data_IF_124124456375
#
_entry.id   IF_124124456375
#
_cell.length_a   1.000
_cell.length_b   1.000
_cell.length_c   1.000
_cell.angle_alpha   90.00
_cell.angle_beta   90.00
_cell.angle_gamma   90.00
#
_symmetry.space_group_name_H-M   'P 1'
#
loop_
_entity.id
_entity.type
_entity.pdbx_description
1 polymer ?
#
# COMPACT_ATOMS: atom_id res chain seq x y z
N UNK A 1 -4.24 -11.11 -8.71
CA UNK A 1 -4.66 -9.73 -8.04
C UNK A 1 -5.39 -10.31 -6.77
N UNK A 2 -5.36 -8.82 -5.85
CA UNK A 2 -5.68 -8.97 -4.02
C UNK A 2 -6.61 -8.20 -3.78
N UNK A 3 -7.60 -8.35 -4.63
CA UNK A 3 -9.02 -7.08 -4.19
C UNK A 3 -9.68 -8.04 -2.90
N UNK A 4 -10.69 -7.27 -2.83
CA UNK A 4 -12.32 -8.24 -1.96
C UNK A 4 -12.72 -6.88 -2.04
N UNK A 5 -14.38 -7.46 -1.79
CA UNK A 5 -15.65 -7.41 -1.83
C UNK A 5 -16.37 -7.12 -0.53
N UNK A 6 -16.87 -6.04 0.21
CA UNK A 6 -17.37 -5.72 1.00
C UNK A 6 -18.81 -5.43 1.02
N UNK A 7 -19.50 -5.89 1.69
CA UNK A 7 -20.93 -5.61 1.89
C UNK A 7 -21.31 -5.15 3.38
N UNK A 8 -22.40 -4.59 3.60
CA UNK A 8 -22.27 -3.62 5.07
C UNK A 8 -23.87 -3.66 4.72
N UNK A 9 -24.22 -3.52 6.07
CA UNK A 9 -25.55 -2.56 6.24
C UNK A 9 -25.11 -1.02 6.93
N UNK A 10 -26.06 -0.54 7.15
CA UNK A 10 -25.97 0.97 7.66
C UNK A 10 -27.84 1.33 8.32
N UNK A 11 -27.80 2.53 8.74
CA UNK A 11 -28.95 3.50 9.18
C UNK A 11 -29.11 4.67 7.74
N UNK A 12 -30.39 4.04 6.99
CA UNK A 12 -31.03 4.67 5.84
C UNK A 12 -30.62 6.44 6.00
N UNK A 13 -30.85 6.70 6.86
CA UNK A 13 -30.79 8.31 7.35
C UNK A 13 -29.71 9.13 7.27
N UNK A 14 -28.43 7.98 7.33
CA UNK A 14 -26.92 8.27 6.91
C UNK A 14 -26.66 7.81 5.75
N UNK A 15 -27.30 8.14 4.26
CA UNK A 15 -26.89 7.68 3.38
C UNK A 15 -26.38 8.92 2.46
N UNK A 16 -26.64 9.95 2.87
CA UNK A 16 -25.54 11.30 2.09
C UNK A 16 -24.78 11.60 2.88
N UNK A 17 -24.47 11.20 3.76
CA UNK A 17 -23.15 11.23 4.83
C UNK A 17 -22.51 10.14 4.09
N UNK A 18 -22.55 8.64 4.23
CA UNK A 18 -22.06 7.39 3.35
C UNK A 18 -21.18 8.01 1.78
N UNK A 19 -22.15 8.70 0.96
CA UNK A 19 -22.15 8.82 -0.07
C UNK A 19 -21.14 10.00 -0.69
N UNK A 20 -20.91 11.08 0.58
CA UNK A 20 -20.20 11.98 0.34
C UNK A 20 -18.77 11.74 0.90
N UNK A 21 -18.52 10.32 2.19
CA UNK A 21 -17.45 9.34 2.58
C UNK A 21 -17.37 8.82 1.39
N UNK A 22 -17.78 7.96 0.33
CA UNK A 22 -17.65 7.15 -0.80
C UNK A 22 -16.50 7.74 -1.64
N UNK A 23 -17.42 8.92 -2.05
CA UNK A 23 -16.90 10.08 -2.98
C UNK A 23 -15.60 10.50 -2.75
N UNK A 24 -15.28 11.33 -1.28
CA UNK A 24 -13.66 11.24 -0.77
C UNK A 24 -12.77 9.90 -1.40
N UNK A 25 -13.15 8.60 -0.46
CA UNK A 25 -12.36 7.71 -0.92
C UNK A 25 -12.10 7.25 -2.03
N UNK A 26 -13.02 7.33 -3.05
CA UNK A 26 -12.43 7.35 -4.56
C UNK A 26 -11.76 8.74 -4.93
N UNK A 27 -12.10 9.28 -4.52
CA UNK A 27 -10.90 10.48 -5.30
C UNK A 27 -9.40 10.01 -4.53
N UNK A 28 -9.43 9.58 -3.31
CA UNK A 28 -8.12 8.92 -2.62
C UNK A 28 -7.61 7.75 -3.34
N UNK A 29 -8.26 6.81 -3.92
CA UNK A 29 -7.55 5.46 -4.53
C UNK A 29 -7.41 5.90 -5.88
N UNK A 30 -7.61 6.99 -6.89
CA UNK A 30 -6.66 7.00 -8.30
C UNK A 30 -5.39 6.95 -8.19
N UNK A 31 -4.78 8.23 -7.52
CA UNK A 31 -3.02 8.12 -7.03
C UNK A 31 -2.74 6.95 -6.58
N UNK A 32 -3.28 6.05 -5.70
CA UNK A 32 -2.70 4.98 -5.35
C UNK A 32 -3.30 3.26 -6.43
N UNK A 33 -3.23 3.80 -7.24
CA UNK A 33 -3.64 2.77 -8.87
C UNK A 33 -5.04 1.74 -7.59
N UNK A 34 -5.60 2.03 -6.66
CA UNK A 34 -6.73 1.51 -6.41
C UNK A 34 -8.11 1.05 -7.27
N UNK A 35 -8.73 0.48 -7.60
CA UNK A 35 -10.00 0.91 -8.37
C UNK A 35 -10.76 0.80 -7.20
N UNK A 36 -11.76 1.49 -7.11
CA UNK A 36 -12.64 1.96 -6.08
C UNK A 36 -14.27 1.64 -6.77
N UNK A 37 -14.85 0.21 -7.05
CA UNK A 37 -16.63 0.79 -6.95
C UNK A 37 -17.34 0.53 -5.66
N UNK A 38 -18.47 1.15 -6.15
CA UNK A 38 -19.41 1.59 -4.36
C UNK A 38 -20.79 1.32 -5.02
N UNK A 39 -21.49 1.00 -4.47
CA UNK A 39 -23.18 1.06 -4.56
C UNK A 39 -23.73 1.15 -3.31
N UNK A 40 -25.00 2.24 -3.08
CA UNK A 40 -25.46 2.67 -1.92
C UNK A 40 -26.88 2.50 -1.47
N UNK A 41 -27.94 1.40 -1.64
CA UNK A 41 -29.25 1.44 -1.57
C UNK A 41 -29.56 2.99 0.04
N UNK A 42 -29.95 3.24 -0.31
CA UNK A 42 -30.96 4.58 0.85
C UNK A 42 -31.87 4.01 1.36
N UNK A 43 -32.72 2.56 0.31
CA UNK A 43 -34.02 2.35 0.74
C UNK A 43 -33.93 1.22 1.83
N UNK A 44 -33.00 0.36 1.68
CA UNK A 44 -32.79 -1.00 2.27
C UNK A 44 -31.56 -0.72 3.22
N UNK A 45 -31.03 0.17 3.19
CA UNK A 45 -30.00 0.27 4.49
C UNK A 45 -28.67 -0.21 3.68
N UNK A 46 -28.22 -0.56 2.58
CA UNK A 46 -27.13 -1.55 1.79
C UNK A 46 -26.35 -0.59 1.66
N UNK A 47 -24.68 -1.47 1.87
CA UNK A 47 -23.85 -0.66 0.52
C UNK A 47 -22.94 -2.02 0.72
N UNK A 48 -22.16 -1.43 -0.38
CA UNK A 48 -21.02 -2.35 -1.35
C UNK A 48 -20.02 -1.76 -2.09
N UNK A 49 -18.99 -1.96 -1.54
CA UNK A 49 -17.87 -1.88 -2.38
C UNK A 49 -16.98 -2.52 -2.72
N UNK A 50 -16.07 -2.70 -3.84
CA UNK A 50 -15.42 -3.71 -5.00
C UNK A 50 -14.01 -2.84 -4.52
N UNK A 51 -12.97 -3.27 -3.84
CA UNK A 51 -11.64 -2.97 -4.06
C UNK A 51 -10.55 -3.52 -5.28
N UNK A 52 -9.80 -3.13 -6.07
CA UNK A 52 -9.09 -3.97 -6.52
C UNK A 52 -7.50 -3.34 -6.56
N UNK A 53 -6.43 -3.86 -6.36
CA UNK A 53 -5.56 -3.76 -6.09
C UNK A 53 -4.34 -4.87 -5.86
N UNK A 54 -2.84 -4.61 -5.68
CA UNK A 54 -1.87 -5.15 -5.40
C UNK A 54 -2.55 -5.01 -3.86
N UNK A 55 -1.92 -6.31 -3.05
CA UNK A 55 -2.12 -6.71 -1.43
C UNK A 55 -0.86 -5.03 -0.90
N UNK A 56 -0.28 -4.57 -1.23
CA UNK A 56 0.49 -3.04 -0.79
C UNK A 56 -0.64 -1.76 -1.32
N UNK A 57 -1.09 -1.94 -2.37
CA UNK A 57 -1.92 -0.74 -2.63
C UNK A 57 -2.81 -0.47 -1.45
N UNK A 58 -3.58 -1.57 -1.54
CA UNK A 58 -4.53 -1.93 -0.42
C UNK A 58 -4.37 -1.39 0.97
N UNK A 59 -3.63 -1.88 1.41
CA UNK A 59 -2.97 -1.60 2.77
C UNK A 59 -3.03 -0.19 2.81
N UNK A 60 -1.81 0.04 2.05
CA UNK A 60 -1.60 1.67 1.75
C UNK A 60 -2.73 2.75 2.13
N UNK A 61 -4.08 2.22 1.17
CA UNK A 61 -4.79 2.47 0.71
C UNK A 61 -6.02 2.99 1.85
N UNK A 62 -6.09 2.13 2.53
CA UNK A 62 -6.58 1.69 4.13
C UNK A 62 -6.65 2.52 4.69
N UNK A 63 -4.79 2.44 5.34
CA UNK A 63 -4.72 3.72 6.26
C UNK A 63 -4.20 5.23 5.84
N UNK A 64 -4.58 5.49 4.60
CA UNK A 64 -4.71 6.74 4.20
C UNK A 64 -6.40 6.64 4.42
N UNK A 65 -7.03 6.36 4.44
CA UNK A 65 -8.52 6.26 4.25
C UNK A 65 -8.97 6.58 6.11
N UNK A 66 -7.70 5.63 6.63
CA UNK A 66 -8.34 5.95 8.12
C UNK A 66 -7.28 7.19 8.58
N UNK A 67 -6.69 8.10 8.05
CA UNK A 67 -6.37 9.34 8.54
C UNK A 67 -6.97 10.79 8.10
N UNK A 68 -7.57 10.18 6.32
CA UNK A 68 -8.49 11.42 6.30
C UNK A 68 -9.74 11.30 6.51
N UNK A 69 -10.63 10.07 6.39
CA UNK A 69 -11.55 9.63 6.18
C UNK A 69 -12.28 10.67 7.67
N UNK A 70 -12.20 10.67 9.05
CA UNK A 70 -12.94 11.02 10.06
C UNK A 70 -12.32 12.33 9.77
N UNK A 71 -11.70 12.68 9.54
CA UNK A 71 -11.88 14.46 9.35
C UNK A 71 -12.57 15.25 8.23
N UNK A 72 -12.50 14.17 7.00
CA UNK A 72 -13.42 14.81 5.82
C UNK A 72 -14.95 14.61 6.39
N UNK A 73 -15.47 13.63 7.62
CA UNK A 73 -16.72 13.26 7.65
C UNK A 73 -17.21 14.20 8.39
N UNK A 74 -16.24 14.48 9.03
CA UNK A 74 -16.78 15.90 10.65
C UNK A 74 -16.65 16.87 9.86
N UNK A 75 -16.17 17.41 8.53
CA UNK A 75 -16.82 18.37 7.78
C UNK A 75 -17.92 18.19 6.44
N UNK A 76 -18.39 17.26 6.47
CA UNK A 76 -19.51 17.25 5.62
C UNK A 76 -21.03 17.49 6.58
N UNK A 77 -21.50 18.09 6.18
CA UNK A 77 -22.99 19.23 6.84
C UNK A 77 -23.79 18.07 6.82
N UNK A 78 -23.93 16.95 7.63
CA UNK A 78 -24.88 16.15 8.32
C UNK A 78 -25.49 16.42 9.33
N UNK A 79 -27.00 15.84 9.74
CA UNK A 79 -27.47 16.13 10.50
C UNK A 79 -27.19 15.44 12.04
N UNK A 80 -26.33 15.10 11.83
CA UNK A 80 -25.20 14.81 13.06
C UNK A 80 -24.35 15.44 13.44
N UNK A 81 -23.67 15.91 14.59
CA UNK A 81 -22.24 16.30 15.66
C UNK A 81 -20.98 15.90 14.55
N UNK A 82 -20.45 17.08 14.57
CA UNK A 82 -19.35 16.22 13.68
C UNK A 82 -18.21 15.22 14.35
N UNK A 83 -18.40 15.19 15.70
CA UNK A 83 -17.92 14.36 16.77
C UNK A 83 -18.53 12.53 16.13
N UNK A 84 -19.37 12.51 16.20
CA UNK A 84 -20.15 11.18 15.47
C UNK A 84 -20.21 11.28 14.10
N UNK A 85 -19.71 12.29 13.23
CA UNK A 85 -19.54 11.68 11.90
C UNK A 85 -18.24 11.29 11.59
N UNK A 86 -17.16 11.81 12.41
CA UNK A 86 -15.82 11.23 12.80
C UNK A 86 -15.62 9.41 12.85
N UNK A 87 -16.58 9.63 13.75
CA UNK A 87 -16.71 7.85 14.71
C UNK A 87 -17.40 7.20 13.49
N UNK A 88 -18.55 7.87 12.39
CA UNK A 88 -18.95 6.70 11.08
C UNK A 88 -18.20 6.52 10.62
N UNK A 89 -17.13 7.07 10.06
CA UNK A 89 -16.05 6.99 8.94
C UNK A 89 -15.06 6.09 9.54
N UNK A 90 -14.71 6.18 11.06
CA UNK A 90 -14.03 5.30 11.71
C UNK A 90 -14.39 3.67 11.11
N UNK A 91 -16.04 3.18 11.34
CA UNK A 91 -16.46 2.46 11.69
C UNK A 91 -16.73 2.07 10.11
N UNK A 92 -16.61 2.80 9.21
CA UNK A 92 -16.18 2.19 7.94
C UNK A 92 -14.51 1.84 7.33
N UNK A 93 -13.87 3.07 7.94
CA UNK A 93 -13.02 1.97 7.76
C UNK A 93 -12.22 0.71 8.62
N UNK A 94 -12.60 0.84 9.97
CA UNK A 94 -12.95 -0.61 10.50
C UNK A 94 -13.44 -1.81 10.04
N UNK A 95 -14.28 -1.75 8.83
CA UNK A 95 -14.99 -2.75 7.86
C UNK A 95 -14.56 -3.11 6.96
N UNK A 96 -13.64 -1.75 6.34
CA UNK A 96 -12.69 -2.60 4.65
C UNK A 96 -11.62 -3.42 5.61
N UNK A 97 -10.94 -2.53 6.59
CA UNK A 97 -10.11 -3.15 7.20
C UNK A 97 -10.28 -4.35 7.73
N UNK A 98 -11.67 -4.97 8.23
CA UNK A 98 -11.86 -6.70 8.49
C UNK A 98 -11.55 -7.50 7.74
N UNK A 99 -12.91 -6.66 6.80
CA UNK A 99 -12.71 -7.86 4.91
C UNK A 99 -11.29 -7.91 4.56
N UNK A 100 -10.62 -6.90 4.35
CA UNK A 100 -8.95 -7.28 3.91
C UNK A 100 -8.38 -8.35 4.30
N UNK A 101 -8.39 -8.72 5.69
CA UNK A 101 -7.91 -9.27 6.73
C UNK A 101 -9.42 -10.74 6.67
N UNK A 102 -9.56 -10.99 5.84
CA UNK A 102 -10.78 -12.28 6.34
C UNK A 102 -11.04 -12.31 7.95
N UNK A 103 -11.60 -11.30 8.52
CA UNK A 103 -11.91 -11.15 9.61
C UNK A 103 -13.35 -11.47 9.81
N UNK A 104 -14.11 -11.62 8.71
CA UNK A 104 -15.62 -11.62 8.85
C UNK A 104 -15.76 -13.45 8.49
N UNK A 105 -14.54 -14.46 7.49
CA UNK A 105 -14.76 -15.54 7.18
C UNK A 105 -14.97 -16.48 8.08
N UNK A 106 -14.82 -16.04 9.81
CA UNK A 106 -14.94 -17.08 10.74
C UNK A 106 -16.38 -17.20 11.19
N UNK A 107 -17.18 -16.07 10.26
CA UNK A 107 -18.56 -16.12 10.83
C UNK A 107 -19.75 -16.75 10.12
N UNK A 108 -20.96 -16.77 9.75
CA UNK A 108 -21.99 -17.41 8.97
C UNK A 108 -21.77 -16.86 7.25
N UNK A 109 -21.87 -17.57 6.15
CA UNK A 109 -21.35 -17.35 5.29
C UNK A 109 -22.62 -16.04 4.38
N UNK A 110 -23.66 -15.57 5.38
CA UNK A 110 -24.48 -14.59 4.85
C UNK A 110 -24.36 -13.46 5.83
N UNK A 111 -23.55 -13.35 6.94
CA UNK A 111 -23.17 -12.41 7.81
C UNK A 111 -22.81 -11.15 6.88
N UNK A 112 -23.70 -10.59 7.06
CA UNK A 112 -23.38 -8.82 6.88
C UNK A 112 -23.10 -7.77 8.16
N UNK A 113 -22.16 -6.78 8.38
CA UNK A 113 -21.82 -6.33 9.35
C UNK A 113 -22.38 -4.95 9.19
N UNK A 114 -22.77 -4.66 10.09
CA UNK A 114 -23.41 -3.32 10.34
C UNK A 114 -22.29 -1.99 10.82
N UNK A 115 -22.49 -0.76 9.55
CA UNK A 115 -21.46 0.04 9.76
C UNK A 115 -22.34 0.65 11.10
N UNK A 116 -21.21 1.18 11.58
CA UNK A 116 -21.45 1.64 13.51
C UNK A 116 -20.59 2.55 13.77
N UNK A 117 -20.60 3.94 14.10
CA UNK A 117 -19.62 4.95 14.87
C UNK A 117 -18.74 4.23 15.72
N UNK A 118 -17.57 4.07 15.58
CA UNK A 118 -16.29 3.83 16.79
C UNK A 118 -15.20 4.56 16.93
N UNK A 119 -15.13 4.83 17.91
CA UNK A 119 -13.79 5.65 18.69
C UNK A 119 -12.67 5.46 17.50
N UNK A 120 -12.07 4.23 17.41
CA UNK A 120 -10.59 3.95 16.63
C UNK A 120 -11.14 2.77 15.78
N UNK A 121 -10.58 2.74 14.33
CA UNK A 121 -10.55 1.95 13.47
C UNK A 121 -9.95 0.27 13.79
N UNK A 122 -10.00 -0.55 13.62
CA UNK A 122 -8.89 -1.79 13.47
C UNK A 122 -7.75 -0.55 12.68
N UNK A 123 -6.12 -1.13 12.86
CA UNK A 123 -5.38 -0.73 12.43
C UNK A 123 -4.36 -2.08 11.50
N UNK A 124 -3.79 -1.72 10.48
CA UNK A 124 -3.04 -3.37 9.93
C UNK A 124 -1.83 -2.69 9.52
N UNK A 125 -0.81 -3.06 9.58
CA UNK A 125 0.35 -2.66 9.24
C UNK A 125 0.45 -2.45 7.53
N UNK A 126 0.58 -1.79 7.64
CA UNK A 126 1.40 -1.43 6.07
C UNK A 126 2.42 -1.90 5.31
N UNK A 127 1.63 -2.81 4.96
CA UNK A 127 2.96 -4.25 4.36
C UNK A 127 3.34 -4.72 5.29
N UNK A 128 3.56 -6.38 5.33
CA UNK A 128 4.51 -6.70 5.92
C UNK A 128 5.38 -7.75 4.71
N UNK A 129 6.34 -7.09 3.89
CA UNK A 129 7.49 -7.79 3.79
C UNK A 129 8.06 -9.57 4.32
N UNK A 130 6.48 -10.15 4.49
CA UNK A 130 7.09 -11.34 4.79
C UNK A 130 7.58 -12.54 3.84
N UNK A 131 8.88 -12.92 4.34
CA UNK A 131 9.86 -13.74 3.84
C UNK A 131 10.17 -14.95 4.49
N UNK A 132 9.30 -15.72 5.30
CA UNK A 132 9.17 -16.70 6.01
C UNK A 132 9.75 -16.43 7.31
N UNK A 133 9.82 -17.74 8.35
CA UNK A 133 10.41 -17.51 9.40
C UNK A 133 11.86 -17.49 9.78
N UNK A 134 12.29 -18.02 8.75
CA UNK A 134 14.00 -18.80 8.44
C UNK A 134 14.50 -17.27 8.33
N UNK A 135 13.82 -16.09 8.13
CA UNK A 135 14.56 -14.89 7.68
C UNK A 135 13.62 -13.56 9.24
N UNK A 136 13.45 -13.99 9.59
CA UNK A 136 12.97 -13.04 10.89
C UNK A 136 13.27 -12.15 11.13
N UNK A 137 14.83 -12.50 11.19
CA UNK A 137 15.79 -11.13 11.44
C UNK A 137 16.19 -10.08 10.69
N UNK A 138 15.78 -10.64 9.12
CA UNK A 138 15.78 -9.76 8.17
C UNK A 138 14.51 -8.83 7.89
N UNK A 139 13.97 -9.48 8.22
CA UNK A 139 12.20 -9.08 8.46
C UNK A 139 12.42 -8.06 9.53
N UNK A 140 12.64 -7.90 10.65
CA UNK A 140 12.56 -7.05 11.54
C UNK A 140 13.27 -5.71 11.21
N UNK A 141 13.95 -6.01 10.28
CA UNK A 141 15.14 -4.79 10.15
C UNK A 141 14.61 -3.97 8.96
N UNK A 142 13.31 -4.71 8.02
CA UNK A 142 13.04 -4.07 7.14
C UNK A 142 11.42 -3.77 6.92
N UNK A 143 11.09 -3.84 8.78
CA UNK A 143 10.14 -2.77 9.78
C UNK A 143 10.14 -1.77 9.35
N UNK A 144 11.33 -1.13 9.28
CA UNK A 144 11.67 0.28 9.51
C UNK A 144 11.54 0.75 7.97
N UNK A 145 12.10 -0.39 6.84
CA UNK A 145 11.25 0.28 5.43
C UNK A 145 9.96 0.11 5.53
N UNK A 146 9.28 -0.54 5.81
CA UNK A 146 8.15 -0.49 6.13
C UNK A 146 6.86 0.72 6.52
N UNK A 147 7.19 1.48 7.27
CA UNK A 147 7.23 2.57 8.30
C UNK A 147 7.60 3.39 6.93
N UNK A 148 8.42 3.73 6.76
CA UNK A 148 9.33 4.74 5.80
C UNK A 148 8.43 4.87 3.99
N UNK A 149 8.04 3.63 3.85
CA UNK A 149 7.33 3.13 2.81
C UNK A 149 5.74 3.86 3.03
N UNK A 150 5.24 3.32 4.08
CA UNK A 150 4.01 3.99 4.31
C UNK A 150 4.24 6.14 5.06
N UNK A 151 4.94 5.93 5.48
CA UNK A 151 5.32 7.40 5.42
C UNK A 151 5.81 8.74 4.13
N UNK A 152 5.90 7.91 3.44
CA UNK A 152 6.37 8.44 2.48
C UNK A 152 4.71 8.63 1.64
N UNK A 153 3.54 7.45 1.25
CA UNK A 153 2.45 8.18 0.85
C UNK A 153 1.84 8.93 1.22
N UNK A 154 2.24 8.96 2.74
CA UNK A 154 1.25 9.98 3.57
C UNK A 154 2.00 11.39 3.85
N UNK A 155 2.89 11.37 2.67
CA UNK A 155 3.42 12.81 2.95
C UNK A 155 4.56 13.68 4.11
N UNK A 156 5.37 12.66 4.65
CA UNK A 156 5.82 12.54 6.17
C UNK A 156 6.72 12.01 6.35
N UNK A 157 7.50 11.60 4.90
CA UNK A 157 9.51 11.07 4.92
C UNK A 157 9.70 12.11 3.62
N UNK A 158 10.43 12.61 4.16
CA UNK A 158 11.61 13.09 3.06
C UNK A 158 11.79 12.31 1.93
N UNK A 159 12.00 12.54 0.37
CA UNK A 159 11.60 11.78 -0.62
C UNK A 159 13.39 11.23 -0.65
N UNK A 160 14.31 11.53 -0.21
CA UNK A 160 15.42 11.42 0.22
C UNK A 160 15.53 10.14 1.13
N UNK A 161 15.21 10.14 2.53
CA UNK A 161 15.09 9.24 3.30
C UNK A 161 14.50 7.89 2.20
N UNK A 162 13.48 8.43 1.95
CA UNK A 162 12.96 7.20 0.95
C UNK A 162 13.82 6.28 0.03
N UNK A 163 14.31 7.25 -0.86
CA UNK A 163 15.28 6.61 -1.96
C UNK A 163 16.30 6.21 -0.96
N UNK A 164 16.83 6.48 -0.12
CA UNK A 164 18.37 6.01 0.74
C UNK A 164 17.49 4.36 1.53
N UNK A 165 16.32 4.40 1.80
CA UNK A 165 16.08 3.04 2.66
C UNK A 165 14.93 2.23 1.44
N UNK A 166 14.59 2.44 0.41
CA UNK A 166 14.44 1.50 -0.79
C UNK A 166 16.00 0.83 -0.95
N UNK A 167 16.67 1.54 -1.55
CA UNK A 167 17.58 1.10 -2.03
C UNK A 167 18.71 0.33 -0.93
N UNK A 168 18.86 0.69 0.44
CA UNK A 168 19.10 -0.61 1.32
C UNK A 168 18.55 -1.33 1.58
N UNK A 169 16.87 -1.48 1.55
CA UNK A 169 15.82 -3.09 2.10
C UNK A 169 16.56 -3.62 0.29
N UNK A 170 16.64 -3.38 -0.38
CA UNK A 170 17.04 -3.96 -1.65
C UNK A 170 18.21 -4.77 -1.96
N UNK A 171 19.29 -4.01 -1.03
CA UNK A 171 20.98 -4.04 -1.13
C UNK A 171 20.74 -5.27 -0.29
N UNK A 172 19.98 -5.41 0.91
CA UNK A 172 20.44 -6.17 2.29
C UNK A 172 19.35 -7.29 1.66
N UNK A 173 18.07 -7.37 1.02
CA UNK A 173 17.54 -8.53 0.58
C UNK A 173 18.15 -9.29 -0.40
N UNK A 174 19.06 -8.73 -1.73
CA UNK A 174 19.41 -9.51 -2.52
C UNK A 174 20.47 -10.03 -1.90
N UNK A 175 21.31 -9.36 -0.88
CA UNK A 175 22.43 -9.56 -0.45
C UNK A 175 22.44 -11.10 0.43
N UNK A 176 20.83 -11.40 1.51
CA UNK A 176 20.51 -12.13 1.93
C UNK A 176 20.34 -13.20 0.77
N UNK A 177 19.72 -13.37 -0.34
CA UNK A 177 19.12 -13.92 -1.63
C UNK A 177 20.82 -14.48 -1.88
N UNK A 178 21.73 -13.94 -2.35
CA UNK A 178 23.04 -14.44 -2.94
C UNK A 178 23.46 -15.30 -1.50
N UNK A 179 23.24 -15.53 -0.62
CA UNK A 179 24.31 -16.00 0.52
C UNK A 179 25.67 -15.38 0.81
N UNK A 180 25.24 -14.30 0.91
CA UNK A 180 26.97 -13.49 1.02
C UNK A 180 26.87 -12.63 2.57
N UNK A 181 27.88 -12.93 3.05
CA UNK A 181 28.02 -12.18 4.60
C UNK A 181 28.42 -11.02 4.40
N UNK A 182 28.88 -10.30 3.22
CA UNK A 182 29.23 -9.48 2.97
C UNK A 182 29.04 -9.01 2.03
N UNK A 183 28.21 -7.95 1.38
CA UNK A 183 27.50 -7.15 0.61
C UNK A 183 28.41 -6.96 -0.84
N UNK A 184 28.40 -7.73 -1.86
CA UNK A 184 29.28 -7.16 -3.13
C UNK A 184 28.74 -6.26 -3.52
N UNK A 185 29.33 -5.44 -4.85
CA UNK A 185 28.72 -3.79 -5.38
C UNK A 185 26.97 -4.38 -5.55
N UNK A 186 26.51 -3.44 -5.94
CA UNK A 186 24.97 -3.19 -5.55
C UNK A 186 24.48 -4.18 -7.20
N UNK A 187 25.47 -3.28 -8.39
CA UNK A 187 25.15 -3.69 -9.51
C UNK A 187 25.75 -5.45 -9.72
N UNK A 188 26.74 -5.70 -9.25
CA UNK A 188 26.51 -7.34 -9.15
C UNK A 188 25.43 -8.00 -8.22
N UNK A 189 25.12 -7.57 -7.29
CA UNK A 189 23.75 -8.10 -7.20
C UNK A 189 22.61 -8.52 -7.54
N UNK A 190 22.42 -7.03 -8.44
CA UNK A 190 21.10 -7.00 -9.67
C UNK A 190 21.43 -7.76 -10.77
N UNK A 191 22.78 -7.91 -11.62
CA UNK A 191 23.15 -8.66 -12.70
C UNK A 191 23.06 -10.46 -12.00
N UNK A 192 23.50 -10.73 -10.93
CA UNK A 192 22.76 -11.78 -10.44
C UNK A 192 21.33 -12.15 -10.33
N UNK A 193 20.64 -11.54 -9.90
CA UNK A 193 19.28 -11.65 -9.70
C UNK A 193 18.59 -11.74 -10.88
N UNK A 194 18.94 -10.65 -11.69
CA UNK A 194 18.61 -10.78 -13.33
C UNK A 194 19.02 -12.17 -13.80
N UNK A 195 19.73 -12.38 -14.39
CA UNK A 195 20.61 -13.67 -14.56
C UNK A 195 19.95 -14.85 -14.37
N UNK A 196 19.57 -14.76 -13.10
CA UNK A 196 18.38 -16.05 -11.91
C UNK A 196 17.14 -15.73 -12.74
N UNK A 197 16.87 -14.47 -13.45
CA UNK A 197 15.22 -14.52 -13.67
C UNK A 197 14.15 -13.91 -11.93
N UNK A 198 14.73 -13.79 -10.89
CA UNK A 198 13.89 -13.36 -9.94
C UNK A 198 13.52 -11.94 -9.92
N UNK A 199 14.16 -10.92 -10.82
CA UNK A 199 13.42 -9.75 -11.12
C UNK A 199 12.45 -9.41 -12.05
N UNK A 200 11.51 -8.71 -12.00
CA UNK A 200 10.17 -8.70 -12.85
C UNK A 200 11.12 -7.90 -14.30
N UNK A 201 10.75 -8.45 -15.21
CA UNK A 201 10.60 -7.86 -16.67
C UNK A 201 9.81 -6.58 -16.69
N UNK A 202 9.54 -5.90 -17.97
CA UNK A 202 9.15 -4.47 -18.37
C UNK A 202 7.70 -5.03 -18.74
N UNK A 203 7.09 -6.36 -19.00
CA UNK A 203 5.71 -7.31 -19.12
C UNK A 203 5.34 -6.55 -17.47
N UNK A 204 5.66 -7.38 -16.86
CA UNK A 204 5.29 -7.25 -15.03
C UNK A 204 5.11 -5.72 -14.80
N UNK A 205 6.16 -4.91 -14.87
CA UNK A 205 6.21 -3.51 -14.28
C UNK A 205 5.12 -2.31 -14.78
N UNK A 206 4.56 -2.68 -16.26
CA UNK A 206 4.35 -1.28 -17.48
C UNK A 206 2.99 -1.15 -16.62
N UNK A 207 2.31 -2.34 -15.77
CA UNK A 207 1.19 -2.18 -15.33
C UNK A 207 0.81 -1.00 -13.75
N UNK A 208 2.22 -0.96 -13.11
CA UNK A 208 2.43 0.02 -12.12
C UNK A 208 2.95 1.15 -12.60
N UNK A 209 3.51 1.87 -13.88
CA UNK A 209 3.35 2.98 -14.44
C UNK A 209 1.93 3.64 -14.41
N UNK A 210 2.06 4.99 -14.33
CA UNK A 210 0.42 6.22 -14.83
C UNK A 210 0.92 5.87 -16.64
N UNK A 211 2.19 5.75 -17.04
CA UNK A 211 2.27 5.69 -18.80
C UNK A 211 3.29 4.62 -18.41
N UNK A 212 2.53 4.06 -19.13
CA UNK A 212 3.20 2.37 -19.71
C UNK A 212 5.07 2.69 -20.61
N UNK A 213 4.83 3.93 -21.89
CA UNK A 213 6.19 3.87 -22.14
C UNK A 213 7.39 4.60 -21.44
N UNK A 214 6.80 4.69 -20.37
CA UNK A 214 8.29 5.04 -19.16
C UNK A 214 8.73 3.74 -18.11
N UNK A 215 8.29 2.66 -18.54
CA UNK A 215 7.96 1.35 -17.77
C UNK A 215 9.63 0.62 -18.28
N UNK A 216 10.28 0.74 -16.95
CA UNK A 216 11.52 0.01 -16.94
C UNK A 216 11.64 -1.71 -16.48
N UNK A 217 13.10 -2.06 -17.00
CA UNK A 217 12.74 -3.84 -15.93
C UNK A 217 13.23 -3.18 -15.15
N UNK A 218 13.50 -4.73 -14.12
CA UNK A 218 13.52 -4.85 -12.57
C UNK A 218 14.86 -4.25 -12.75
N UNK A 219 15.58 -5.18 -13.44
CA UNK A 219 17.48 -4.53 -13.30
C UNK A 219 17.50 -3.06 -13.70
N UNK A 220 16.95 -2.58 -14.64
CA UNK A 220 16.96 -1.11 -15.15
C UNK A 220 16.50 -0.17 -14.06
N UNK A 221 15.45 -0.48 -13.21
CA UNK A 221 14.86 0.17 -12.30
C UNK A 221 15.70 0.35 -10.88
N UNK A 222 16.26 -0.57 -10.84
CA UNK A 222 17.31 -0.74 -9.34
C UNK A 222 18.53 -0.76 -10.28
N UNK A 223 19.06 -0.29 -10.91
CA UNK A 223 20.52 0.71 -11.21
C UNK A 223 20.40 1.72 -11.40
N UNK A 224 18.65 2.70 -12.04
CA UNK A 224 18.75 4.31 -11.98
C UNK A 224 18.38 4.19 -10.81
N UNK A 225 17.42 3.41 -9.37
CA UNK A 225 17.52 4.18 -8.29
C UNK A 225 19.23 4.02 -7.87
N UNK A 226 20.36 3.14 -7.82
CA UNK A 226 21.43 3.34 -7.25
C UNK A 226 22.15 4.79 -7.41
N UNK A 227 21.75 4.93 -8.94
CA UNK A 227 22.54 6.05 -9.93
C UNK A 227 21.59 7.48 -9.38
N UNK A 228 20.46 7.38 -8.97
CA UNK A 228 19.67 8.45 -8.30
C UNK A 228 20.14 8.12 -6.92
N UNK A 229 20.87 7.93 -6.46
CA UNK A 229 21.15 7.75 -4.54
C UNK A 229 22.30 8.24 -4.55
N UNK A 230 23.06 8.00 -5.55
CA UNK A 230 24.59 8.73 -5.43
C UNK A 230 24.52 9.82 -6.05
N UNK A 231 23.86 10.41 -6.78
CA UNK A 231 23.57 12.09 -7.43
C UNK A 231 23.03 12.52 -5.76
N UNK A 232 22.21 12.15 -5.35
CA UNK A 232 21.91 13.02 -4.17
C UNK A 232 22.33 13.69 -3.05
N UNK A 233 23.54 12.77 -3.38
CA UNK A 233 24.88 12.89 -2.01
C UNK A 233 25.76 14.17 -2.71
N UNK A 234 25.40 14.06 -4.19
CA UNK A 234 26.49 15.51 -4.82
C UNK A 234 25.60 16.67 -5.19
N UNK A 235 24.25 16.17 -5.93
CA UNK A 235 23.56 17.47 -6.91
C UNK A 235 22.35 17.93 -6.26
N UNK A 236 22.32 17.82 -4.91
CA UNK A 236 21.16 18.37 -4.41
C UNK A 236 19.63 17.59 -4.46
N UNK A 237 18.67 17.44 -3.32
CA UNK A 237 17.70 17.37 -2.91
C UNK A 237 16.46 17.24 -3.75
N UNK A 238 16.27 18.01 -4.74
CA UNK A 238 15.09 18.67 -5.75
C UNK A 238 15.18 17.37 -6.44
N UNK A 239 15.88 16.07 -6.94
CA UNK A 239 15.60 15.20 -7.69
C UNK A 239 14.51 13.52 -7.64
N UNK A 240 14.67 14.01 -5.98
CA UNK A 240 14.28 12.47 -5.48
C UNK A 240 12.91 12.16 -5.66
N UNK A 241 12.14 13.39 -5.53
CA UNK A 241 10.60 13.45 -5.44
C UNK A 241 9.66 12.85 -6.47
N UNK A 242 10.26 13.88 -7.90
CA UNK A 242 10.11 13.72 -9.38
C UNK A 242 10.47 12.27 -9.36
N UNK A 243 11.24 11.80 -9.46
CA UNK A 243 11.40 10.05 -9.51
C UNK A 243 10.70 9.20 -9.13
N UNK A 244 10.37 9.29 -7.45
CA UNK A 244 9.64 8.65 -6.83
C UNK A 244 8.08 8.76 -7.29
N UNK A 245 7.34 9.75 -7.50
CA UNK A 245 6.05 10.07 -8.35
C UNK A 245 6.04 8.80 -9.43
N UNK A 246 7.29 8.75 -9.92
CA UNK A 246 7.00 8.00 -11.42
C UNK A 246 7.63 6.55 -11.02
N UNK A 247 8.51 6.06 -10.09
CA UNK A 247 9.44 4.74 -10.13
C UNK A 247 8.68 4.34 -8.30
N UNK A 248 7.94 4.58 -8.08
CA UNK A 248 8.00 4.21 -6.20
C UNK A 248 7.15 2.93 -6.35
N UNK A 249 6.26 3.08 -7.24
CA UNK A 249 4.72 1.62 -7.19
C UNK A 249 5.85 0.43 -7.96
N UNK A 250 6.45 1.09 -9.04
CA UNK A 250 7.49 -0.27 -9.51
C UNK A 250 8.18 -0.91 -8.68
N UNK A 251 9.03 0.09 -7.80
CA UNK A 251 9.85 -0.50 -6.79
C UNK A 251 9.22 -1.60 -5.65
N UNK A 252 8.18 -0.83 -4.69
CA UNK A 252 6.99 -1.94 -4.35
C UNK A 252 7.00 -2.97 -4.41
N UNK A 253 6.60 -3.56 -5.87
CA UNK A 253 6.53 -4.76 -7.00
C UNK A 253 7.67 -5.41 -6.66
N UNK A 254 8.82 -4.92 -6.74
CA UNK A 254 10.42 -5.57 -6.91
C UNK A 254 10.44 -5.62 -5.39
N UNK A 255 10.24 -5.34 -4.64
CA UNK A 255 10.31 -5.22 -2.72
C UNK A 255 9.15 -6.48 -2.81
N UNK A 256 8.12 -6.88 -3.13
CA UNK A 256 7.38 -7.62 -3.12
C UNK A 256 7.96 -9.00 -3.31
N UNK A 257 8.26 -9.12 -4.72
CA UNK A 257 8.68 -10.13 -5.90
C UNK A 257 10.23 -10.83 -4.65
N UNK A 258 11.16 -10.19 -4.43
CA UNK A 258 11.91 -10.16 -3.76
C UNK A 258 11.44 -11.33 -2.31
N UNK A 259 10.66 -10.41 -1.65
CA UNK A 259 10.06 -11.17 -0.45
C UNK A 259 9.58 -12.31 -0.81
N UNK A 260 8.72 -12.70 -1.61
CA UNK A 260 8.45 -13.75 -2.32
C UNK A 260 9.20 -15.20 -2.84
N UNK A 261 10.53 -14.32 -3.69
CA UNK A 261 12.03 -15.34 -3.66
C UNK A 261 12.60 -15.78 -2.59
N UNK A 262 12.50 -14.91 -1.23
CA UNK A 262 13.07 -15.31 -0.28
C UNK A 262 12.36 -15.98 0.67
N UNK A 263 10.75 -16.09 0.80
CA UNK A 263 10.31 -16.56 1.40
C UNK A 263 10.47 -18.09 0.70
N UNK A 264 10.64 -18.76 -0.23
CA UNK A 264 10.65 -20.43 -1.02
C UNK A 264 11.95 -20.70 -1.31
N UNK A 265 12.91 -20.10 -0.47
CA UNK A 265 14.55 -20.31 0.08
C UNK A 265 14.42 -20.69 1.34
N UNK A 266 14.76 -22.23 1.29
CA UNK A 266 15.01 -23.00 3.18
C UNK A 266 16.05 -22.45 3.68
#
# INVERSE_FOLDING_TARGET
MAGFDATFTFDPKHAALLGEIFQAARRRARPMFVRWRSRVSSTDGHAYVVLDGNTFQLDIFLERLRRDLPAIAEAVPAGRSPAWRRKFANGLVDILTKYRCSYYDRYDADYVPRLRAVTRSSVWPVHSLWMGEQHQDLWARLVVTEEIISGWLLDEIPPEVVVEELHTAIELMLTRWCGKIRAPAFSDLVDKAEDAAILPGVDLLQWQYSEPSNALSGKDLLIALKDLRKGLKHKGVGQARPWLDVHFWPLGSVLERLAWELSRRP
#
